data_IF_794547120618
#
_entry.id   IF_794547120618
#
_cell.length_a   1.000
_cell.length_b   1.000
_cell.length_c   1.000
_cell.angle_alpha   90.00
_cell.angle_beta   90.00
_cell.angle_gamma   90.00
#
_symmetry.space_group_name_H-M   'P 1'
#
loop_
_entity.id
_entity.type
_entity.pdbx_description
1 polymer ?
#
# COMPACT_ATOMS: atom_id res chain seq x y z
N UNK A 1 46.44 5.11 -8.21
CA UNK A 1 45.82 3.93 -7.90
C UNK A 1 44.98 4.58 -6.93
N UNK A 2 46.06 5.55 -6.00
CA UNK A 2 44.61 6.11 -4.91
C UNK A 2 43.44 6.87 -5.24
N UNK A 3 43.39 7.46 -6.74
CA UNK A 3 42.54 7.90 -7.04
C UNK A 3 40.92 7.65 -7.19
N UNK A 4 41.61 6.16 -7.74
CA UNK A 4 40.59 5.52 -8.14
C UNK A 4 39.49 5.34 -6.83
N UNK A 5 40.31 4.65 -5.58
CA UNK A 5 40.33 4.01 -4.52
C UNK A 5 38.89 4.91 -3.63
N UNK A 6 39.50 6.56 -3.92
CA UNK A 6 38.57 6.87 -3.42
C UNK A 6 37.23 7.18 -3.99
N UNK A 7 37.28 7.50 -5.55
CA UNK A 7 36.02 7.76 -5.95
C UNK A 7 35.10 6.74 -5.71
N UNK A 8 35.73 5.15 -6.15
CA UNK A 8 35.08 3.82 -5.99
C UNK A 8 34.50 4.20 -4.57
N UNK A 9 35.07 4.52 -3.34
CA UNK A 9 34.81 4.76 -1.85
C UNK A 9 33.31 5.68 -2.04
N UNK A 10 33.37 6.44 -2.31
CA UNK A 10 32.91 7.89 -2.44
C UNK A 10 31.29 7.59 -3.00
N UNK A 11 31.36 6.94 -4.21
CA UNK A 11 30.26 6.30 -5.11
C UNK A 11 29.50 5.17 -4.32
N UNK A 12 30.20 3.96 -3.51
CA UNK A 12 29.68 3.33 -2.33
C UNK A 12 29.01 3.84 -1.44
N UNK A 13 29.56 4.83 -0.57
CA UNK A 13 29.21 5.56 0.59
C UNK A 13 27.85 6.63 -0.05
N UNK A 14 27.53 7.28 -1.69
CA UNK A 14 26.38 7.74 -1.99
C UNK A 14 25.49 6.71 -1.87
N UNK A 15 25.90 5.29 -3.00
CA UNK A 15 24.31 4.69 -2.70
C UNK A 15 23.86 4.01 -1.64
N UNK A 16 24.98 4.69 -0.71
CA UNK A 16 24.15 3.56 0.92
C UNK A 16 23.09 4.39 1.74
N UNK A 17 22.85 5.35 1.38
CA UNK A 17 21.19 5.99 1.91
C UNK A 17 19.83 5.33 1.73
N UNK A 18 19.86 3.82 2.55
CA UNK A 18 18.91 3.22 2.90
C UNK A 18 17.89 3.52 3.54
N UNK A 19 16.47 4.40 3.01
CA UNK A 19 15.46 4.77 3.09
C UNK A 19 15.37 3.32 4.15
N UNK A 20 15.48 3.38 5.51
CA UNK A 20 14.46 2.68 5.87
C UNK A 20 12.94 3.00 6.16
N UNK A 21 12.07 1.77 5.97
CA UNK A 21 10.78 2.73 6.43
C UNK A 21 10.35 1.69 7.46
N UNK A 22 9.55 2.96 8.29
CA UNK A 22 9.45 2.15 9.88
C UNK A 22 8.51 1.38 9.93
N UNK A 23 8.26 0.48 10.40
CA UNK A 23 7.12 -0.81 11.13
C UNK A 23 5.87 0.06 11.34
N UNK A 24 5.10 -0.70 9.94
CA UNK A 24 3.27 -0.18 10.18
C UNK A 24 3.28 1.22 9.17
N UNK A 25 4.61 1.61 8.11
CA UNK A 25 4.72 2.11 6.77
C UNK A 25 4.56 1.11 5.35
N UNK A 26 4.03 1.71 4.51
CA UNK A 26 4.43 0.87 3.39
C UNK A 26 4.36 2.22 2.34
N UNK A 27 5.41 1.55 1.28
CA UNK A 27 5.54 2.60 0.07
C UNK A 27 4.56 2.25 -0.86
N UNK A 28 3.73 3.13 -1.39
CA UNK A 28 2.89 2.73 -2.30
C UNK A 28 2.85 3.93 -3.55
N UNK A 29 3.04 3.78 -4.50
CA UNK A 29 2.43 4.74 -5.85
C UNK A 29 1.61 6.06 -5.28
N UNK A 30 2.30 7.11 -5.37
CA UNK A 30 1.43 8.66 -5.27
C UNK A 30 0.10 8.84 -5.60
N UNK A 31 0.27 7.84 -7.41
CA UNK A 31 -0.99 7.86 -7.88
C UNK A 31 -1.73 6.76 -7.93
N UNK A 32 -2.89 6.18 -7.34
CA UNK A 32 -2.37 4.46 -7.36
C UNK A 32 -3.10 3.95 -8.66
N UNK A 33 -2.68 3.25 -8.36
CA UNK A 33 -2.61 2.07 -9.86
C UNK A 33 -4.36 1.60 -10.18
N UNK A 34 -4.73 1.20 -11.39
CA UNK A 34 -6.31 0.64 -11.73
C UNK A 34 -6.60 -0.65 -10.80
N UNK A 35 -5.63 -1.26 -10.64
CA UNK A 35 -5.77 -2.57 -9.62
C UNK A 35 -6.47 -2.13 -8.22
N UNK A 36 -5.80 -0.97 -7.82
CA UNK A 36 -5.77 -0.62 -6.56
C UNK A 36 -7.17 -0.02 -6.12
N UNK A 37 -7.65 0.79 -7.21
CA UNK A 37 -8.82 1.84 -7.27
C UNK A 37 -10.18 0.91 -7.10
N UNK A 38 -10.04 -0.57 -8.22
CA UNK A 38 -10.98 -1.61 -8.07
C UNK A 38 -10.64 -2.50 -6.76
N UNK A 39 -9.89 -2.96 -6.40
CA UNK A 39 -9.72 -2.98 -4.95
C UNK A 39 -10.81 -2.21 -4.03
N UNK A 40 -9.75 -1.27 -4.10
CA UNK A 40 -10.62 -0.22 -3.15
C UNK A 40 -12.05 -0.24 -3.19
N UNK A 41 -12.54 -0.14 -4.74
CA UNK A 41 -13.97 0.32 -4.59
C UNK A 41 -14.97 -0.97 -4.20
N UNK A 42 -14.48 -1.87 -4.83
CA UNK A 42 -15.11 -3.30 -4.38
C UNK A 42 -14.75 -4.14 -3.27
N UNK A 43 -14.37 -3.08 -1.97
CA UNK A 43 -14.14 -3.94 -0.73
C UNK A 43 -14.93 -3.38 0.29
N UNK A 44 -16.38 -2.43 -0.25
CA UNK A 44 -17.53 -1.97 0.68
C UNK A 44 -18.67 -3.06 0.87
N UNK A 45 -19.12 -3.60 1.89
CA UNK A 45 -20.00 -4.92 2.20
C UNK A 45 -21.55 -4.36 1.37
N UNK A 46 -22.28 -5.15 0.29
CA UNK A 46 -22.99 -5.38 -0.10
C UNK A 46 -23.69 -6.21 0.17
N UNK A 47 -25.71 -6.17 0.02
CA UNK A 47 -26.16 -6.93 0.20
C UNK A 47 -26.11 -8.32 -0.80
N UNK A 48 -25.33 -8.30 -2.13
CA UNK A 48 -25.31 -9.80 -3.42
C UNK A 48 -24.24 -9.99 -2.77
N UNK A 49 -23.01 -9.62 -2.16
CA UNK A 49 -21.56 -10.29 -2.65
C UNK A 49 -21.21 -10.65 -1.23
N UNK A 50 -21.76 -10.11 -0.37
CA UNK A 50 -20.80 -10.21 1.63
C UNK A 50 -21.49 -11.04 2.05
N UNK A 51 -20.99 -11.78 3.03
CA UNK A 51 -21.91 -13.09 4.04
C UNK A 51 -23.01 -11.41 4.82
N UNK A 52 -24.55 -12.70 4.73
CA UNK A 52 -25.19 -11.87 5.33
C UNK A 52 -24.97 -11.58 6.48
N UNK A 53 -24.00 -11.96 7.46
CA UNK A 53 -23.98 -11.36 8.70
C UNK A 53 -22.93 -10.63 8.39
N UNK A 54 -21.94 -10.07 7.54
CA UNK A 54 -21.07 -8.75 7.50
C UNK A 54 -22.22 -7.30 7.06
N UNK A 55 -22.89 -8.51 5.89
CA UNK A 55 -24.37 -7.01 5.25
C UNK A 55 -24.67 -6.82 6.94
N UNK A 56 -26.04 -7.95 7.66
CA UNK A 56 -25.95 -7.47 8.73
C UNK A 56 -25.48 -6.45 9.70
N UNK A 57 -24.03 -6.65 10.15
CA UNK A 57 -23.71 -6.06 10.91
C UNK A 57 -23.05 -4.50 10.25
N UNK A 58 -23.11 -4.55 8.93
CA UNK A 58 -22.69 -2.66 8.26
C UNK A 58 -24.09 -2.43 8.52
N UNK A 59 -25.33 -3.06 7.97
CA UNK A 59 -26.71 -2.36 8.12
C UNK A 59 -26.92 -1.57 9.24
N UNK A 60 -26.79 -1.99 10.74
CA UNK A 60 -26.62 -1.95 12.12
C UNK A 60 -26.18 -1.13 12.22
N UNK A 61 -25.23 -0.21 11.32
CA UNK A 61 -23.99 1.01 12.22
C UNK A 61 -24.97 2.13 11.08
N UNK A 62 -24.89 3.25 12.16
CA UNK A 62 -24.86 4.48 12.10
C UNK A 62 -24.22 5.07 10.46
N UNK A 63 -24.69 6.36 9.80
CA UNK A 63 -24.30 6.52 8.49
C UNK A 63 -23.04 7.13 8.70
N UNK A 64 -22.37 8.10 9.68
CA UNK A 64 -21.15 8.08 10.34
C UNK A 64 -20.49 7.17 10.41
N UNK A 65 -20.48 5.92 10.84
CA UNK A 65 -19.63 4.76 11.30
C UNK A 65 -19.79 3.63 9.77
N UNK A 66 -21.22 3.86 8.90
CA UNK A 66 -20.69 2.95 7.48
C UNK A 66 -19.22 3.93 6.60
N UNK A 67 -19.59 5.17 6.74
CA UNK A 67 -18.68 5.95 5.93
C UNK A 67 -17.14 5.71 6.50
N UNK A 68 -17.03 5.60 7.78
CA UNK A 68 -15.61 5.49 8.39
C UNK A 68 -15.36 4.24 8.37
N UNK A 69 -16.80 3.03 8.38
CA UNK A 69 -16.22 1.71 7.84
C UNK A 69 -15.42 1.32 6.15
N UNK A 70 -16.00 1.86 5.26
CA UNK A 70 -15.79 2.00 3.94
C UNK A 70 -14.81 2.30 3.90
N UNK A 71 -14.54 4.06 4.21
CA UNK A 71 -13.05 4.00 3.97
C UNK A 71 -12.34 3.76 4.05
N UNK A 72 -11.83 2.77 5.80
CA UNK A 72 -10.87 1.98 6.37
C UNK A 72 -11.05 0.84 5.32
N UNK A 73 -11.85 -0.10 4.80
CA UNK A 73 -11.90 -1.30 3.93
C UNK A 73 -11.31 -0.56 2.82
N UNK A 74 -11.55 0.45 1.96
CA UNK A 74 -11.07 0.92 0.76
C UNK A 74 -9.72 0.78 0.64
N UNK A 75 -9.11 1.81 1.88
CA UNK A 75 -7.68 2.44 2.39
C UNK A 75 -7.13 0.77 2.28
N UNK A 76 -7.45 -0.08 3.07
CA UNK A 76 -6.85 -1.09 3.45
C UNK A 76 -7.02 -2.13 1.93
N UNK A 77 -7.44 -2.18 1.23
CA UNK A 77 -7.50 -3.30 0.06
C UNK A 77 -6.86 -2.17 -0.91
N UNK A 78 -6.43 -1.17 -1.09
CA UNK A 78 -5.89 -0.48 -1.85
C UNK A 78 -4.44 -0.66 -1.81
N UNK A 79 -4.15 -0.80 -0.34
CA UNK A 79 -2.62 -1.27 0.29
C UNK A 79 -2.17 -2.40 -0.09
N UNK A 80 -3.44 -3.29 0.15
CA UNK A 80 -3.09 -4.81 -0.26
C UNK A 80 -2.66 -4.86 -1.43
N UNK A 81 -3.73 -4.17 -2.25
CA UNK A 81 -3.12 -4.35 -3.74
C UNK A 81 -1.90 -3.45 -4.62
N UNK A 82 -1.65 -2.96 -3.39
CA UNK A 82 0.02 -1.80 -3.90
C UNK A 82 1.28 -2.59 -4.56
N UNK A 83 1.46 -1.96 -5.41
CA UNK A 83 2.36 -2.98 -6.33
C UNK A 83 3.97 -3.60 -5.04
N UNK A 84 4.49 -4.42 -5.09
CA UNK A 84 5.65 -4.39 -4.48
C UNK A 84 6.82 -3.58 -5.33
N UNK A 85 7.94 -3.05 -3.87
CA UNK A 85 9.21 -2.05 -4.25
C UNK A 85 9.73 -3.62 -4.91
N UNK A 86 9.47 -3.55 -6.13
CA UNK A 86 10.67 -4.74 -6.85
C UNK A 86 12.00 -4.21 -6.72
N UNK A 87 13.10 -4.43 -6.00
CA UNK A 87 14.02 -3.71 -6.05
C UNK A 87 14.72 -4.52 -7.04
N UNK A 88 15.08 -3.85 -7.98
CA UNK A 88 15.02 -4.21 -9.36
C UNK A 88 16.47 -5.91 -9.26
N UNK A 89 16.11 -6.88 -8.94
CA UNK A 89 17.50 -7.55 -9.37
C UNK A 89 17.67 -7.69 -10.66
N UNK A 90 18.61 -6.88 -11.53
CA UNK A 90 19.09 -6.59 -12.29
C UNK A 90 19.65 -8.51 -12.61
N UNK A 91 18.67 -8.67 -13.77
CA UNK A 91 19.71 -10.27 -14.01
C UNK A 91 20.64 -9.99 -15.41
#
# INVERSE_FOLDING_TARGET
MAYRVLVEKALTAATALQVSIPDGWKLVPVEPTEEMVIRGFESAPSVIFSDPADWAAYEAMSGCQQAAHEAKLCYSAMLAAAPEVNGGKND
#
